data_IF_501070412430
#
_entry.id   IF_501070412430
#
_cell.length_a   1.000
_cell.length_b   1.000
_cell.length_c   1.000
_cell.angle_alpha   90.00
_cell.angle_beta   90.00
_cell.angle_gamma   90.00
#
_symmetry.space_group_name_H-M   'P 1'
#
loop_
_entity.id
_entity.type
_entity.pdbx_description
1 polymer ?
#
# COMPACT_ATOMS: atom_id res chain seq x y z
N UNK A 1 -26.50 -6.91 2.49
CA UNK A 1 -26.92 -5.26 3.48
C UNK A 1 -26.16 -5.01 5.18
N UNK A 2 -25.64 -4.03 5.82
CA UNK A 2 -24.98 -3.75 6.41
C UNK A 2 -25.36 -3.07 7.46
N UNK A 3 -25.27 -3.26 8.37
CA UNK A 3 -25.55 -1.95 9.69
C UNK A 3 -24.37 -2.19 10.72
N UNK A 4 -24.22 -0.69 10.95
CA UNK A 4 -22.84 -0.40 11.79
C UNK A 4 -23.26 -0.16 13.02
N UNK A 5 -22.93 -1.44 13.61
CA UNK A 5 -23.31 -1.15 15.36
C UNK A 5 -22.28 -0.86 16.38
N UNK A 6 -21.95 0.48 16.81
CA UNK A 6 -20.65 0.85 17.84
C UNK A 6 -21.25 0.37 19.19
N UNK A 7 -20.75 -0.67 20.03
CA UNK A 7 -20.52 -1.03 21.08
C UNK A 7 -20.04 0.41 21.95
N UNK A 8 -20.02 0.20 23.06
CA UNK A 8 -19.64 1.48 24.36
C UNK A 8 -20.10 2.25 23.86
N UNK A 9 -21.76 2.46 23.82
CA UNK A 9 -22.43 3.65 23.74
C UNK A 9 -22.87 4.60 24.94
N UNK A 10 -22.01 3.92 25.98
CA UNK A 10 -22.61 4.46 26.95
C UNK A 10 -20.99 5.07 27.76
N UNK A 11 -20.49 5.90 27.04
CA UNK A 11 -19.36 6.29 26.90
C UNK A 11 -19.26 7.76 28.07
N UNK A 12 -18.63 7.25 29.17
CA UNK A 12 -18.99 8.12 30.67
C UNK A 12 -18.36 9.49 30.41
N UNK A 13 -17.25 9.46 29.17
CA UNK A 13 -16.12 10.68 28.84
C UNK A 13 -16.12 10.54 27.86
N UNK A 14 -16.26 11.98 27.04
CA UNK A 14 -16.14 12.33 25.95
C UNK A 14 -14.62 12.89 25.79
N UNK A 15 -13.73 12.98 24.88
CA UNK A 15 -12.41 13.74 24.71
C UNK A 15 -12.91 15.05 24.97
N UNK A 16 -12.05 15.97 25.13
CA UNK A 16 -11.54 17.24 25.81
C UNK A 16 -12.65 18.39 24.51
N UNK A 17 -13.38 18.95 24.68
CA UNK A 17 -13.60 19.81 23.41
C UNK A 17 -15.07 19.43 22.95
N UNK A 18 -15.58 18.35 23.06
CA UNK A 18 -16.46 17.27 22.02
C UNK A 18 -17.52 16.67 23.37
N UNK A 19 -18.50 16.55 22.86
CA UNK A 19 -20.12 16.00 23.23
C UNK A 19 -20.28 14.95 23.04
N UNK A 20 -20.68 13.88 23.48
CA UNK A 20 -21.73 13.02 23.37
C UNK A 20 -22.09 12.33 21.48
N UNK A 21 -22.96 13.55 21.72
CA UNK A 21 -23.49 13.66 19.87
C UNK A 21 -22.69 13.74 19.37
N UNK A 22 -21.66 14.92 19.45
CA UNK A 22 -20.71 15.37 18.25
C UNK A 22 -19.70 14.45 18.01
N UNK A 23 -19.00 13.72 19.37
CA UNK A 23 -18.21 12.36 19.44
C UNK A 23 -18.56 11.24 18.55
N UNK A 24 -19.63 10.61 18.58
CA UNK A 24 -20.36 9.47 17.85
C UNK A 24 -20.69 9.98 16.83
N UNK A 25 -20.99 11.03 16.21
CA UNK A 25 -21.50 11.44 14.79
C UNK A 25 -19.93 11.61 13.65
N UNK A 26 -18.87 12.19 14.39
CA UNK A 26 -17.39 12.19 13.86
C UNK A 26 -17.11 10.27 13.53
N UNK A 27 -17.20 9.60 14.82
CA UNK A 27 -17.06 8.57 14.59
C UNK A 27 -17.72 7.88 13.82
N UNK A 28 -18.96 7.93 13.66
CA UNK A 28 -19.44 7.52 12.32
C UNK A 28 -19.11 7.53 11.11
N UNK A 29 -18.86 8.87 11.19
CA UNK A 29 -18.67 9.69 10.06
C UNK A 29 -17.47 8.95 9.23
N UNK A 30 -15.85 8.60 10.19
CA UNK A 30 -15.15 8.30 9.90
C UNK A 30 -15.14 6.99 9.44
N UNK A 31 -16.00 5.95 10.61
CA UNK A 31 -16.00 4.50 9.96
C UNK A 31 -16.41 4.25 8.36
N UNK A 32 -17.79 5.38 8.20
CA UNK A 32 -18.20 5.11 6.90
C UNK A 32 -17.39 5.59 5.77
N UNK A 33 -16.15 6.32 6.09
CA UNK A 33 -15.28 6.79 4.72
C UNK A 33 -14.57 5.32 5.14
N UNK A 34 -14.14 4.88 5.77
CA UNK A 34 -13.41 3.66 5.97
C UNK A 34 -13.90 2.10 5.16
N UNK A 35 -15.29 2.24 5.14
CA UNK A 35 -15.96 1.01 4.45
C UNK A 35 -15.83 1.31 3.11
N UNK A 36 -15.45 0.69 2.45
CA UNK A 36 -15.07 0.56 0.55
C UNK A 36 -16.28 0.94 -0.57
N UNK A 37 -16.54 1.60 -1.16
CA UNK A 37 -17.56 2.02 -1.79
C UNK A 37 -18.30 0.99 -2.91
N UNK A 38 -17.65 -0.04 -2.60
CA UNK A 38 -17.64 -1.43 -3.46
C UNK A 38 -17.93 -1.28 -4.42
N UNK A 39 -18.59 -0.90 -5.79
CA UNK A 39 -18.82 -0.88 -7.08
C UNK A 39 -18.21 0.56 -8.09
N UNK A 40 -17.59 1.53 -7.11
CA UNK A 40 -17.30 2.68 -7.30
C UNK A 40 -16.81 3.69 -6.52
N UNK A 41 -16.51 4.92 -6.57
CA UNK A 41 -16.69 5.81 -5.63
C UNK A 41 -17.72 6.37 -5.47
N UNK A 42 -18.71 6.15 -6.45
CA UNK A 42 -20.07 6.54 -6.53
C UNK A 42 -21.16 5.87 -6.05
N UNK A 43 -20.79 5.10 -5.55
CA UNK A 43 -21.52 3.91 -4.94
C UNK A 43 -21.48 3.65 -3.72
N UNK A 44 -21.36 4.43 -2.58
CA UNK A 44 -21.45 4.27 -1.37
C UNK A 44 -22.47 4.04 -0.96
N UNK A 45 -22.96 2.63 -0.78
CA UNK A 45 -24.19 2.68 -0.07
C UNK A 45 -24.87 3.10 1.43
N UNK A 46 -25.73 3.30 1.17
CA UNK A 46 -26.27 3.83 2.89
C UNK A 46 -25.93 3.21 3.81
N UNK A 47 -25.25 3.19 4.84
CA UNK A 47 -25.14 2.37 5.82
C UNK A 47 -25.43 2.73 6.86
N UNK A 48 -26.41 2.32 7.38
CA UNK A 48 -27.02 3.00 9.06
C UNK A 48 -26.69 2.71 10.09
N UNK A 49 -26.16 3.25 11.10
CA UNK A 49 -25.37 3.16 12.46
C UNK A 49 -26.41 3.43 13.19
N UNK A 50 -25.99 2.39 14.73
CA UNK A 50 -26.59 2.69 15.85
C UNK A 50 -25.60 1.78 16.90
N UNK A 51 -25.93 3.34 17.84
CA UNK A 51 -25.26 3.04 19.18
C UNK A 51 -25.54 2.01 20.03
N UNK A 52 -24.82 1.25 20.72
CA UNK A 52 -24.73 -0.02 21.48
C UNK A 52 -24.50 0.16 23.14
N UNK A 53 -24.52 -0.43 23.74
CA UNK A 53 -24.25 -0.26 25.29
C UNK A 53 -24.77 -1.99 25.90
N UNK A 54 -24.02 -2.65 25.89
CA UNK A 54 -24.32 -3.87 26.64
C UNK A 54 -23.66 -4.05 27.72
N UNK A 55 -23.00 -3.17 28.02
CA UNK A 55 -22.46 -3.26 29.88
C UNK A 55 -23.86 -3.64 30.58
N UNK A 56 -24.12 -3.92 31.59
CA UNK A 56 -24.85 -4.30 32.47
C UNK A 56 -25.12 -3.37 33.44
N UNK A 57 -24.17 -2.11 33.40
CA UNK A 57 -24.38 -1.41 34.22
C UNK A 57 -24.98 0.30 32.80
N UNK A 58 -25.59 -0.28 32.26
CA UNK A 58 -26.21 0.77 31.16
C UNK A 58 -27.71 1.33 31.63
N UNK A 59 -27.88 2.66 31.50
CA UNK A 59 -28.54 3.43 32.60
C UNK A 59 -29.40 2.67 31.49
N UNK A 60 -30.99 2.50 32.82
CA UNK A 60 -32.40 2.42 32.56
C UNK A 60 -33.46 3.79 33.06
N UNK A 61 -34.39 3.69 31.53
CA UNK A 61 -35.38 4.48 32.32
C UNK A 61 -36.58 3.68 33.23
N UNK A 62 -37.58 4.85 33.52
CA UNK A 62 -38.52 4.47 34.72
C UNK A 62 -39.09 3.12 34.13
N UNK A 63 -39.14 2.78 32.72
CA UNK A 63 -39.84 1.52 32.11
C UNK A 63 -39.12 0.31 31.79
N UNK A 64 -37.42 0.15 32.42
CA UNK A 64 -36.24 -0.36 32.16
C UNK A 64 -36.03 -0.95 30.92
N UNK A 65 -36.27 0.62 30.03
CA UNK A 65 -35.61 0.38 28.52
C UNK A 65 -33.87 1.11 28.91
N UNK A 66 -33.15 0.20 27.94
CA UNK A 66 -31.30 0.82 28.25
C UNK A 66 -31.91 2.09 27.22
N UNK A 67 -31.48 3.11 27.99
CA UNK A 67 -31.01 4.13 27.40
C UNK A 67 -29.69 4.67 27.23
N UNK A 68 -29.03 5.43 26.01
CA UNK A 68 -27.68 6.18 26.21
C UNK A 68 -27.98 7.82 26.44
N UNK A 69 -26.56 7.87 26.56
CA UNK A 69 -26.05 9.48 27.04
C UNK A 69 -27.25 10.50 26.68
N UNK A 70 -27.84 10.24 25.35
CA UNK A 70 -28.54 11.08 24.61
C UNK A 70 -30.08 10.77 24.89
N UNK A 71 -30.66 9.92 25.94
CA UNK A 71 -31.87 9.71 25.85
C UNK A 71 -32.70 8.41 24.84
N UNK A 72 -31.60 8.30 23.60
CA UNK A 72 -32.02 7.35 23.13
C UNK A 72 -31.88 5.69 23.72
N UNK A 73 -32.96 5.24 22.70
CA UNK A 73 -33.16 3.83 23.40
C UNK A 73 -32.86 2.58 22.60
N UNK A 74 -31.69 2.45 22.54
CA UNK A 74 -30.63 1.64 21.48
C UNK A 74 -31.27 0.38 21.02
N UNK A 75 -31.76 -0.08 21.87
CA UNK A 75 -32.32 -2.11 21.95
C UNK A 75 -33.63 -1.66 20.88
N UNK A 76 -34.27 -0.57 21.18
CA UNK A 76 -35.70 -0.59 19.70
C UNK A 76 -35.06 0.34 19.15
N UNK A 77 -33.99 1.32 18.64
CA UNK A 77 -33.50 2.05 17.57
C UNK A 77 -32.66 0.81 16.22
N UNK A 78 -32.00 -0.15 17.03
CA UNK A 78 -31.15 -1.31 17.01
C UNK A 78 -32.52 -2.38 16.13
N UNK A 79 -33.44 -2.56 16.56
CA UNK A 79 -34.45 -3.96 15.96
C UNK A 79 -35.12 -3.09 15.23
N UNK A 80 -35.37 -1.73 15.08
CA UNK A 80 -35.98 -0.87 14.19
C UNK A 80 -35.42 -1.04 12.80
N UNK A 81 -33.77 -0.61 12.85
CA UNK A 81 -32.87 -0.16 11.85
C UNK A 81 -32.58 -1.55 11.06
N UNK A 82 -32.51 -2.93 12.09
CA UNK A 82 -32.47 -3.90 11.85
C UNK A 82 -33.52 -5.05 10.60
N UNK A 83 -34.86 -4.46 11.17
CA UNK A 83 -36.27 -4.25 9.93
C UNK A 83 -36.06 -3.84 9.16
N UNK A 84 -35.69 -2.46 9.81
CA UNK A 84 -35.87 -1.68 7.97
C UNK A 84 -34.58 -1.98 6.59
N UNK A 85 -33.87 -2.76 7.37
CA UNK A 85 -32.87 -3.04 6.65
C UNK A 85 -32.97 -4.27 5.79
N UNK A 86 -33.72 -5.24 6.74
CA UNK A 86 -34.21 -6.54 6.63
C UNK A 86 -35.14 -6.34 4.82
N UNK A 87 -36.14 -5.57 4.99
CA UNK A 87 -37.43 -5.43 3.99
C UNK A 87 -37.04 -4.66 2.76
N UNK A 88 -36.06 -4.35 3.26
CA UNK A 88 -35.26 -3.10 1.65
C UNK A 88 -34.40 -4.26 0.96
N UNK A 89 -35.43 -5.24 0.12
CA UNK A 89 -35.40 -5.59 -1.17
C UNK A 89 -34.26 -7.30 -0.84
N UNK A 90 -33.66 -7.93 -1.97
CA UNK A 90 -33.55 -9.17 -1.31
C UNK A 90 -32.18 -9.66 -0.79
N UNK A 91 -32.14 -10.58 0.49
CA UNK A 91 -31.20 -11.14 1.09
C UNK A 91 -30.39 -11.27 0.36
N UNK A 92 -29.22 -11.76 0.94
CA UNK A 92 -28.24 -12.18 0.80
C UNK A 92 -27.90 -13.55 0.88
N UNK A 93 -28.06 -14.60 -0.42
CA UNK A 93 -27.47 -15.92 -0.77
C UNK A 93 -26.30 -16.44 -0.63
N UNK A 94 -25.59 -16.61 -0.03
CA UNK A 94 -24.46 -17.54 0.07
C UNK A 94 -24.51 -18.43 -1.03
N UNK A 95 -23.38 -18.34 -1.84
CA UNK A 95 -22.86 -19.25 -3.37
C UNK A 95 -21.32 -19.58 -2.79
N UNK A 96 -21.44 -20.97 -2.85
CA UNK A 96 -19.87 -21.19 -3.01
C UNK A 96 -18.90 -20.72 -4.08
N UNK A 97 -19.45 -20.46 -5.03
CA UNK A 97 -18.58 -19.88 -6.00
C UNK A 97 -18.62 -18.63 -6.34
N UNK A 98 -18.56 -17.98 -5.31
CA UNK A 98 -19.01 -16.10 -4.76
C UNK A 98 -17.25 -15.87 -4.07
N UNK A 99 -16.80 -17.29 -3.68
CA UNK A 99 -15.37 -17.15 -3.00
C UNK A 99 -14.70 -16.90 -4.68
N UNK A 100 -14.35 -15.48 -4.77
CA UNK A 100 -13.25 -14.88 -5.42
C UNK A 100 -12.30 -15.41 -5.38
N UNK A 101 -11.23 -16.49 -5.84
CA UNK A 101 -9.45 -16.75 -5.46
C UNK A 101 -9.15 -15.40 -5.93
N UNK A 102 -8.89 -14.30 -5.07
CA UNK A 102 -7.78 -13.19 -5.83
C UNK A 102 -7.06 -13.48 -6.47
N UNK A 103 -6.31 -14.23 -6.01
CA UNK A 103 -5.11 -14.58 -7.01
C UNK A 103 -5.19 -15.53 -8.34
N UNK A 104 -6.46 -15.39 -8.63
CA UNK A 104 -6.70 -16.12 -10.14
C UNK A 104 -6.78 -15.00 -11.04
N UNK A 105 -7.51 -13.99 -10.71
CA UNK A 105 -7.51 -12.72 -11.87
C UNK A 105 -6.62 -12.47 -13.01
N UNK A 106 -5.46 -12.73 -12.63
CA UNK A 106 -4.42 -11.92 -13.50
C UNK A 106 -2.83 -12.71 -13.75
N UNK A 107 -3.07 -14.15 -13.62
CA UNK A 107 -2.30 -15.02 -13.64
C UNK A 107 -1.81 -15.16 -15.36
N UNK A 108 -2.53 -14.64 -16.23
CA UNK A 108 -2.22 -14.90 -17.23
C UNK A 108 -1.72 -13.52 -18.05
N UNK A 109 -1.32 -12.42 -16.97
CA UNK A 109 -0.73 -11.36 -17.44
C UNK A 109 0.32 -11.50 -17.30
N UNK A 110 1.17 -12.60 -15.93
CA UNK A 110 2.13 -12.49 -15.53
C UNK A 110 3.16 -12.77 -16.89
N UNK A 111 2.94 -13.92 -17.78
CA UNK A 111 3.89 -14.10 -18.72
C UNK A 111 3.98 -12.90 -19.82
N UNK A 112 3.05 -12.40 -19.84
CA UNK A 112 2.78 -10.78 -20.51
C UNK A 112 3.89 -9.46 -20.22
N UNK A 113 4.28 -9.88 -19.34
CA UNK A 113 4.87 -8.66 -18.25
C UNK A 113 6.12 -9.33 -18.24
N UNK A 114 6.63 -10.04 -18.07
CA UNK A 114 7.84 -10.73 -17.91
C UNK A 114 8.38 -11.02 -19.86
N UNK A 115 8.12 -11.21 -20.50
CA UNK A 115 7.65 -10.97 -21.96
C UNK A 115 7.96 -9.44 -22.43
N UNK A 116 7.47 -8.73 -21.81
CA UNK A 116 8.02 -7.15 -21.74
C UNK A 116 8.87 -6.66 -21.63
N UNK A 117 8.94 -7.06 -20.14
CA UNK A 117 10.54 -6.91 -19.01
C UNK A 117 11.59 -7.43 -20.01
N UNK A 118 11.88 -8.67 -20.60
CA UNK A 118 13.09 -9.09 -21.40
C UNK A 118 12.68 -8.32 -22.65
N UNK A 119 11.70 -8.18 -23.22
CA UNK A 119 12.14 -6.99 -24.61
C UNK A 119 12.57 -5.81 -24.40
N UNK A 120 11.93 -5.06 -23.11
CA UNK A 120 12.78 -4.15 -22.86
C UNK A 120 14.33 -3.74 -22.89
N UNK A 121 14.50 -5.17 -21.40
CA UNK A 121 16.17 -5.16 -21.41
C UNK A 121 16.94 -5.85 -22.74
N UNK A 122 16.33 -6.42 -23.74
CA UNK A 122 16.93 -6.93 -24.85
C UNK A 122 17.21 -5.69 -26.22
N UNK A 123 16.44 -4.88 -25.99
CA UNK A 123 16.03 -3.98 -27.37
C UNK A 123 16.11 -2.56 -27.00
N UNK A 124 16.23 -2.08 -25.38
CA UNK A 124 16.47 -1.24 -25.35
C UNK A 124 17.82 -0.87 -24.15
N UNK A 125 17.73 -1.09 -23.04
CA UNK A 125 18.77 -1.73 -22.46
C UNK A 125 20.15 -1.59 -22.72
N UNK A 126 20.15 -3.01 -22.83
CA UNK A 126 21.47 -3.72 -23.42
C UNK A 126 21.92 -3.06 -24.43
N UNK A 127 21.68 -2.78 -25.47
CA UNK A 127 22.08 -2.26 -26.55
C UNK A 127 22.64 -0.80 -26.80
N UNK A 128 22.22 -0.08 -25.67
CA UNK A 128 22.14 1.29 -25.25
C UNK A 128 23.84 1.44 -24.11
N UNK A 129 23.88 0.14 -23.26
CA UNK A 129 25.06 0.05 -22.58
C UNK A 129 26.08 -0.59 -23.18
N UNK A 130 25.54 -1.61 -24.02
CA UNK A 130 26.52 -1.91 -25.01
C UNK A 130 27.54 -0.76 -25.83
N UNK A 131 26.70 0.28 -26.34
CA UNK A 131 27.24 1.41 -26.86
C UNK A 131 27.71 2.53 -25.91
N UNK A 132 27.66 2.38 -24.92
CA UNK A 132 28.29 3.20 -23.69
C UNK A 132 29.83 2.96 -23.49
N UNK A 133 29.80 1.41 -23.42
CA UNK A 133 30.64 0.61 -23.05
C UNK A 133 32.23 0.75 -24.27
N UNK A 134 31.43 0.38 -25.38
CA UNK A 134 32.28 0.54 -26.82
C UNK A 134 33.15 2.23 -26.76
N UNK A 135 31.94 3.03 -26.60
CA UNK A 135 32.90 4.53 -26.63
C UNK A 135 33.62 4.99 -25.54
N UNK A 136 33.46 4.12 -24.47
CA UNK A 136 34.11 4.37 -23.00
C UNK A 136 35.40 4.00 -23.56
N UNK A 137 35.30 2.28 -23.87
CA UNK A 137 36.72 2.00 -24.71
C UNK A 137 37.34 3.02 -25.75
N UNK A 138 36.73 3.40 -26.46
CA UNK A 138 37.34 4.07 -27.47
C UNK A 138 38.28 5.65 -27.04
N UNK A 139 37.09 6.41 -25.80
CA UNK A 139 38.08 6.88 -24.92
C UNK A 139 39.13 6.55 -24.33
N UNK A 140 39.02 5.97 -23.54
CA UNK A 140 40.03 5.41 -22.94
C UNK A 140 41.11 5.69 -24.04
N UNK A 141 41.06 4.49 -25.24
CA UNK A 141 42.10 3.87 -25.89
C UNK A 141 42.87 5.48 -26.99
N UNK A 142 42.19 6.44 -26.82
CA UNK A 142 42.75 7.19 -27.38
C UNK A 142 43.96 8.32 -26.48
N UNK A 143 42.99 8.28 -24.73
CA UNK A 143 44.08 8.38 -23.36
C UNK A 143 45.02 8.02 -23.49
N UNK A 144 44.97 6.45 -23.81
CA UNK A 144 46.45 5.79 -23.77
C UNK A 144 47.10 5.97 -24.54
N UNK A 145 46.98 6.42 -25.97
CA UNK A 145 47.66 6.14 -27.39
C UNK A 145 48.07 7.56 -26.55
N UNK A 146 47.55 8.90 -26.56
CA UNK A 146 48.20 9.81 -26.16
C UNK A 146 49.04 9.97 -25.20
N UNK A 147 48.86 9.17 -24.12
CA UNK A 147 49.85 9.03 -22.69
C UNK A 147 51.26 8.34 -23.19
N UNK A 148 50.94 7.19 -24.03
CA UNK A 148 52.45 6.60 -24.73
C UNK A 148 53.20 7.58 -25.44
N UNK A 149 52.48 8.24 -26.27
CA UNK A 149 53.33 9.41 -26.93
C UNK A 149 54.21 10.72 -26.55
N UNK A 150 53.08 10.86 -25.24
CA UNK A 150 53.97 11.88 -24.30
C UNK A 150 55.11 11.05 -23.59
N UNK A 151 55.24 9.90 -23.05
CA UNK A 151 56.21 8.88 -22.63
C UNK A 151 57.00 8.83 -22.69
N UNK A 152 56.72 8.45 -24.54
CA UNK A 152 58.05 8.50 -25.37
C UNK A 152 58.97 9.14 -25.76
N UNK A 153 58.28 10.70 -25.57
CA UNK A 153 58.93 11.95 -26.05
C UNK A 153 60.10 12.37 -24.57
N UNK A 154 59.31 12.05 -23.42
CA UNK A 154 59.90 12.51 -21.58
C UNK A 154 61.19 11.27 -22.07
N UNK A 155 61.48 10.01 -22.55
CA UNK A 155 62.04 8.63 -22.84
C UNK A 155 62.20 7.99 -21.63
N UNK A 156 60.44 7.64 -21.28
CA UNK A 156 60.20 6.60 -20.19
C UNK A 156 59.36 6.00 -20.73
N UNK A 157 59.22 4.37 -20.42
CA UNK A 157 58.97 3.07 -21.02
C UNK A 157 57.69 3.07 -21.29
N UNK A 158 57.02 2.35 -22.01
CA UNK A 158 55.54 2.40 -22.29
C UNK A 158 54.71 2.22 -21.41
N UNK A 159 53.50 2.82 -21.14
CA UNK A 159 52.57 3.02 -20.18
C UNK A 159 51.72 1.90 -20.00
N UNK A 160 51.85 1.19 -18.43
CA UNK A 160 51.53 0.04 -18.12
C UNK A 160 49.91 0.13 -17.84
N UNK A 161 49.15 -0.30 -18.74
CA UNK A 161 47.51 -0.51 -18.90
C UNK A 161 47.09 -0.62 -17.06
N UNK A 162 46.34 -0.68 -16.28
CA UNK A 162 45.60 -1.25 -15.57
C UNK A 162 44.54 -2.74 -15.92
N UNK A 163 45.61 -3.76 -14.98
CA UNK A 163 45.05 -5.04 -15.18
C UNK A 163 44.90 -5.28 -14.20
N UNK A 164 43.86 -6.90 -13.63
CA UNK A 164 44.07 -7.22 -12.66
C UNK A 164 45.20 -7.34 -11.89
N UNK A 165 46.35 -7.99 -12.74
CA UNK A 165 47.72 -8.57 -12.58
C UNK A 165 48.88 -7.23 -12.06
N UNK A 166 48.37 -5.76 -12.67
CA UNK A 166 48.89 -4.58 -12.25
C UNK A 166 48.37 -4.23 -11.12
N UNK A 167 47.43 -4.39 -11.10
CA UNK A 167 46.56 -4.10 -9.64
C UNK A 167 46.81 -4.51 -8.12
N UNK A 168 46.71 -5.75 -8.52
CA UNK A 168 47.29 -7.14 -7.49
C UNK A 168 48.75 -6.65 -7.20
N UNK A 169 49.69 -6.79 -8.36
CA UNK A 169 50.77 -5.81 -7.84
C UNK A 169 51.66 -5.06 -7.07
N UNK A 170 50.54 -3.62 -8.06
CA UNK A 170 50.50 -2.67 -6.92
C UNK A 170 50.25 -2.71 -5.27
N UNK A 171 48.92 -3.35 -4.92
CA UNK A 171 48.61 -3.49 -4.02
C UNK A 171 49.66 -4.58 -3.13
N UNK A 172 49.96 -5.38 -3.71
CA UNK A 172 51.41 -6.01 -3.16
C UNK A 172 52.67 -5.46 -2.33
N UNK A 173 52.69 -4.21 -3.36
CA UNK A 173 54.34 -3.44 -3.07
C UNK A 173 53.09 -2.51 -1.91
N UNK A 174 52.51 -1.63 -1.98
CA UNK A 174 51.77 -1.25 -0.87
C UNK A 174 51.27 -1.77 0.52
N UNK A 175 51.47 -2.62 0.59
CA UNK A 175 51.23 -4.25 2.07
C UNK A 175 52.60 -4.44 2.61
N UNK A 176 54.01 -4.45 1.88
CA UNK A 176 55.06 -4.44 1.95
C UNK A 176 56.28 -3.38 3.31
N UNK A 177 55.27 -2.10 2.95
CA UNK A 177 55.72 -1.06 3.75
C UNK A 177 55.05 -0.84 4.66
#
# INVERSE_FOLDING_TARGET
RTVLALTHGGLATTPPGTDFGGYASQRVRSLRRAVPAGRGPFFRPELPAVLVENSAECATDPSGRRVLPDSSVWVQELAATLVDVALKGRPYVYRPSMTRRPNHSWRWAVPLLAAGQAALWLKVLKPVMDKDEERLAQQDEFVWRAKGIERQRLGIGAPLRPSKENAWRLEQMYEDD
#
